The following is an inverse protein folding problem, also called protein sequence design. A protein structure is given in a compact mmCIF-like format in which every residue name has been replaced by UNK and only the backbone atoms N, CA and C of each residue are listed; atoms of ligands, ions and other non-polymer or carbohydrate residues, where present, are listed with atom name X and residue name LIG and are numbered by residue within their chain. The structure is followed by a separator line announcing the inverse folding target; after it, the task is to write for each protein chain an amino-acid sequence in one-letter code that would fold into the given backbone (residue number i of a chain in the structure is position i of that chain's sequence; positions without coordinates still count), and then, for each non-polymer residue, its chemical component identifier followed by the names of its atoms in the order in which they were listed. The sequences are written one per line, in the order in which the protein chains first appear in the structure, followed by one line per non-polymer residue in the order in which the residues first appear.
data_IF_346650509627
#
_entry.id   IF_346650509627
#
_cell.length_a   1.000
_cell.length_b   1.000
_cell.length_c   1.000
_cell.angle_alpha   90.00
_cell.angle_beta   90.00
_cell.angle_gamma   90.00
#
_symmetry.space_group_name_H-M   'P 1'
#
loop_
_entity.id
_entity.type
_entity.pdbx_description
1 polymer ?
#
# COMPACT_ATOMS: atom_id res chain seq x y z
N UNK A 1 41.13 70.37 -26.80
CA UNK A 1 40.09 69.36 -26.90
C UNK A 1 40.72 67.84 -25.89
N UNK A 2 41.60 68.20 -25.55
CA UNK A 2 42.43 66.78 -24.67
C UNK A 2 41.52 67.00 -23.42
N UNK A 3 41.47 68.39 -22.68
CA UNK A 3 41.01 68.55 -21.64
C UNK A 3 39.31 68.56 -21.59
N UNK A 4 38.79 68.84 -22.37
CA UNK A 4 37.41 68.66 -22.59
C UNK A 4 37.35 66.96 -22.27
N UNK A 5 37.60 66.25 -23.06
CA UNK A 5 37.54 65.30 -23.20
C UNK A 5 37.59 64.62 -21.58
N UNK A 6 38.75 64.74 -21.05
CA UNK A 6 39.05 64.64 -19.65
C UNK A 6 38.06 64.83 -18.81
N UNK A 7 37.05 66.22 -18.69
CA UNK A 7 36.43 66.81 -18.11
C UNK A 7 35.16 65.95 -18.05
N UNK A 8 34.68 65.77 -19.68
CA UNK A 8 33.51 64.79 -19.87
C UNK A 8 33.31 63.48 -19.21
N UNK A 9 34.46 63.12 -19.13
CA UNK A 9 34.94 62.00 -18.73
C UNK A 9 34.92 61.57 -16.93
N UNK A 10 34.99 62.64 -15.92
CA UNK A 10 35.19 62.35 -14.81
C UNK A 10 33.55 62.83 -15.02
N UNK A 11 32.87 63.72 -15.06
CA UNK A 11 31.45 64.07 -14.90
C UNK A 11 30.46 62.70 -15.59
N UNK A 12 31.00 62.33 -16.55
CA UNK A 12 30.43 60.83 -16.99
C UNK A 12 30.24 59.29 -15.72
N UNK A 13 31.44 59.74 -15.22
CA UNK A 13 31.85 58.52 -14.16
C UNK A 13 31.05 59.08 -13.01
N UNK A 14 31.14 60.77 -12.73
CA UNK A 14 30.56 60.98 -11.43
C UNK A 14 28.83 60.32 -11.62
N UNK A 15 28.12 60.71 -13.05
CA UNK A 15 26.66 60.21 -13.14
C UNK A 15 26.57 58.94 -12.95
N UNK A 16 27.72 57.86 -13.33
CA UNK A 16 27.51 56.45 -13.64
C UNK A 16 27.27 56.31 -11.98
N UNK A 17 28.38 56.81 -10.92
CA UNK A 17 28.59 56.41 -9.58
C UNK A 17 27.28 56.32 -9.07
N UNK A 18 26.68 58.37 -8.89
CA UNK A 18 25.58 58.35 -8.34
C UNK A 18 24.14 57.52 -8.49
N UNK A 19 24.14 56.96 -10.03
CA UNK A 19 22.91 56.67 -10.51
C UNK A 19 23.38 54.80 -9.95
N UNK A 20 24.21 54.12 -9.75
CA UNK A 20 24.54 53.14 -8.89
C UNK A 20 24.19 52.94 -7.61
N UNK A 21 24.51 53.83 -6.78
CA UNK A 21 24.06 54.29 -5.44
C UNK A 21 22.15 54.18 -5.41
N UNK A 22 21.40 55.01 -6.75
CA UNK A 22 20.20 55.54 -6.23
C UNK A 22 19.58 53.74 -6.92
N UNK A 23 19.88 53.82 -8.18
CA UNK A 23 19.30 52.49 -8.62
C UNK A 23 19.59 50.89 -8.04
N UNK A 24 20.79 50.34 -7.19
CA UNK A 24 20.91 49.60 -7.01
C UNK A 24 21.44 49.20 -5.13
N UNK A 25 20.85 50.14 -4.67
CA UNK A 25 21.19 50.63 -3.35
C UNK A 25 22.77 50.39 -2.69
N UNK A 26 23.79 50.57 -3.95
CA UNK A 26 24.99 50.28 -3.36
C UNK A 26 25.98 50.94 -2.77
N UNK A 27 26.33 51.02 -1.75
CA UNK A 27 27.43 52.29 -0.59
C UNK A 27 28.51 52.48 -1.50
N UNK A 28 28.62 53.25 -2.42
CA UNK A 28 29.82 53.74 -3.42
C UNK A 28 31.41 53.90 -2.12
N UNK A 29 30.89 54.38 -0.97
CA UNK A 29 31.94 54.07 0.09
C UNK A 29 32.31 53.51 0.87
N UNK A 30 31.85 52.12 0.33
CA UNK A 30 32.58 50.75 0.60
C UNK A 30 33.78 49.88 -0.28
N UNK A 31 33.29 50.26 -1.55
CA UNK A 31 34.28 49.90 -2.37
C UNK A 31 35.47 49.60 -2.51
N UNK A 32 36.42 50.70 -1.81
CA UNK A 32 37.74 50.34 -1.17
C UNK A 32 37.87 49.63 -0.07
N UNK A 33 37.03 49.42 1.08
CA UNK A 33 37.15 48.19 1.92
C UNK A 33 36.77 46.91 1.10
N UNK A 34 35.78 46.70 0.11
CA UNK A 34 35.10 45.53 -0.61
C UNK A 34 36.73 45.32 -1.23
N UNK A 35 37.29 46.18 -2.27
CA UNK A 35 38.58 45.66 -2.81
C UNK A 35 39.79 45.22 -1.64
N UNK A 36 39.80 45.95 -0.38
CA UNK A 36 40.83 45.86 0.09
C UNK A 36 40.51 44.27 1.06
N UNK A 37 39.20 43.71 1.16
CA UNK A 37 38.67 42.58 1.64
C UNK A 37 39.23 41.20 0.52
N UNK A 38 38.90 41.32 -0.93
CA UNK A 38 39.27 40.25 -1.77
C UNK A 38 40.71 39.27 -2.01
N UNK A 39 40.89 37.82 -2.24
CA UNK A 39 42.01 37.48 -1.45
C UNK A 39 43.02 38.45 -2.97
N UNK A 40 44.25 37.92 -2.99
CA UNK A 40 44.98 38.82 -3.69
C UNK A 40 45.34 38.37 -5.17
N UNK A 41 45.37 37.63 -5.70
CA UNK A 41 45.04 37.19 -7.42
C UNK A 41 43.60 38.20 -7.74
N UNK A 42 42.59 38.10 -6.96
CA UNK A 42 41.24 38.59 -7.97
C UNK A 42 41.18 40.35 -7.34
N UNK A 43 42.58 40.61 -7.01
CA UNK A 43 42.82 42.12 -6.84
C UNK A 43 43.64 42.75 -7.53
N UNK A 44 44.30 41.58 -8.12
CA UNK A 44 45.18 41.76 -9.45
C UNK A 44 44.51 41.56 -10.45
N UNK A 45 43.55 41.08 -10.76
CA UNK A 45 42.75 40.68 -12.16
C UNK A 45 41.47 42.06 -12.30
N UNK A 46 41.35 42.07 -11.33
CA UNK A 46 40.17 43.62 -11.22
C UNK A 46 41.02 44.57 -10.99
N UNK A 47 41.92 44.74 -10.99
CA UNK A 47 43.23 45.73 -10.94
C UNK A 47 43.62 45.77 -12.18
N UNK A 48 44.20 44.71 -13.12
CA UNK A 48 44.33 44.44 -14.42
C UNK A 48 43.23 45.00 -15.92
N UNK A 49 41.76 44.54 -15.34
CA UNK A 49 40.87 44.76 -15.90
C UNK A 49 40.49 46.72 -16.53
N UNK A 50 40.55 47.44 -14.87
CA UNK A 50 40.63 48.73 -15.32
C UNK A 50 41.66 48.94 -15.70
N UNK A 51 42.95 48.47 -15.44
CA UNK A 51 43.95 49.32 -16.20
C UNK A 51 44.15 48.95 -17.94
N UNK A 52 43.51 48.03 -18.16
CA UNK A 52 43.23 47.44 -19.73
C UNK A 52 42.23 48.51 -20.33
N UNK A 53 41.22 48.77 -19.54
CA UNK A 53 40.15 49.60 -19.78
C UNK A 53 40.60 50.65 -20.27
N UNK A 54 41.20 51.07 -19.14
CA UNK A 54 41.75 52.72 -19.28
C UNK A 54 43.05 52.89 -20.58
N UNK A 55 43.61 51.78 -20.72
CA UNK A 55 44.74 51.47 -22.23
C UNK A 55 43.64 51.67 -23.59
N UNK A 56 42.99 50.96 -23.31
CA UNK A 56 41.49 50.98 -24.45
C UNK A 56 41.25 52.35 -25.19
N UNK A 57 40.78 53.03 -23.92
CA UNK A 57 40.13 54.06 -24.08
C UNK A 57 41.51 55.44 -24.14
N UNK A 58 42.30 55.15 -23.81
CA UNK A 58 43.66 56.23 -24.16
C UNK A 58 43.79 55.63 -26.04
N UNK A 59 44.14 54.54 -26.29
CA UNK A 59 44.63 54.24 -27.63
C UNK A 59 43.33 55.25 -28.37
N UNK A 60 41.93 54.77 -28.48
CA UNK A 60 40.97 55.42 -29.06
C UNK A 60 41.23 56.96 -29.74
N UNK A 61 41.58 57.34 -27.86
CA UNK A 61 41.56 59.29 -27.99
C UNK A 61 42.99 59.63 -28.74
N UNK A 62 44.15 58.58 -29.06
CA UNK A 62 44.70 58.88 -29.37
C UNK A 62 44.71 58.32 -30.98
N UNK A 63 44.63 57.53 -31.64
CA UNK A 63 43.91 57.42 -32.99
C UNK A 63 42.97 58.50 -33.57
N UNK A 64 42.17 58.81 -33.21
CA UNK A 64 41.13 60.26 -33.25
C UNK A 64 41.75 61.34 -33.75
N UNK A 65 43.02 61.51 -32.89
CA UNK A 65 44.41 62.60 -32.92
C UNK A 65 44.78 62.52 -34.52
N UNK A 66 44.74 61.48 -34.23
CA UNK A 66 45.94 61.16 -35.49
C UNK A 66 45.79 61.11 -36.84
N UNK A 67 44.20 61.29 -36.90
CA UNK A 67 43.16 60.93 -38.10
C UNK A 67 42.70 62.56 -37.95
N UNK A 68 42.67 63.54 -37.39
CA UNK A 68 42.28 64.73 -37.50
C UNK A 68 43.82 65.39 -37.96
N UNK A 69 45.05 65.29 -37.63
CA UNK A 69 46.43 65.27 -38.27
C UNK A 69 46.51 65.48 -40.02
N UNK A 70 45.93 63.93 -40.15
CA UNK A 70 46.23 63.44 -42.03
C UNK A 70 44.82 64.10 -42.87
N UNK A 71 43.81 64.40 -41.81
CA UNK A 71 42.78 65.77 -42.73
C UNK A 71 43.56 66.82 -43.08
N UNK A 72 44.10 67.45 -41.89
CA UNK A 72 44.74 69.07 -42.62
C UNK A 72 45.51 68.83 -43.39
N UNK A 73 46.47 67.95 -43.58
CA UNK A 73 47.68 67.60 -44.57
C UNK A 73 46.93 67.41 -45.92
N UNK A 74 45.78 66.51 -45.71
CA UNK A 74 44.97 66.30 -47.07
C UNK A 74 44.82 68.03 -47.86
N UNK A 75 43.76 68.62 -46.85
CA UNK A 75 43.55 70.15 -47.08
C UNK A 75 44.29 71.09 -47.34
N UNK A 76 45.60 70.66 -46.92
CA UNK A 76 46.86 71.88 -47.32
C UNK A 76 47.23 71.33 -48.95
N UNK A 77 47.06 70.15 -49.37
CA UNK A 77 48.07 69.76 -50.19
C UNK A 77 46.73 69.77 -51.65
N UNK A 78 45.02 70.22 -51.32
CA UNK A 78 43.72 70.94 -52.28
C UNK A 78 43.95 71.91 -52.38
N UNK A 79 44.90 72.94 -50.99
CA UNK A 79 44.54 74.51 -51.34
C UNK A 79 45.95 74.46 -51.90
N UNK A 80 46.99 73.83 -51.87
CA UNK A 80 48.29 74.10 -52.90
C UNK A 80 47.86 73.84 -54.78
N UNK A 81 47.49 72.91 -54.67
CA UNK A 81 47.09 72.36 -56.23
C UNK A 81 46.11 73.05 -57.10
N UNK A 82 44.94 74.39 -56.07
CA UNK A 82 44.28 75.06 -56.82
C UNK A 82 45.13 76.22 -57.61
N UNK A 83 45.85 76.80 -56.27
CA UNK A 83 46.90 77.72 -56.61
C UNK A 83 47.60 77.64 -57.71
N UNK A 84 48.22 76.15 -58.29
CA UNK A 84 49.10 76.36 -58.92
C UNK A 84 48.41 76.14 -60.85
N UNK A 85 46.99 75.62 -60.90
CA UNK A 85 45.70 75.67 -61.57
C UNK A 85 45.82 77.04 -62.12
N UNK A 86 45.79 77.82 -61.23
CA UNK A 86 44.94 79.57 -61.55
C UNK A 86 46.68 80.02 -62.62
N UNK A 87 47.53 79.69 -61.88
CA UNK A 87 48.72 80.62 -62.31
C UNK A 87 49.28 79.66 -64.07
N UNK A 88 48.93 78.14 -64.68
CA UNK A 88 49.02 77.64 -65.65
C UNK A 88 47.68 78.60 -66.81
N UNK A 89 46.60 78.75 -65.93
CA UNK A 89 45.53 79.46 -66.88
C UNK A 89 45.60 81.23 -67.38
N UNK A 90 46.74 81.76 -66.18
CA UNK A 90 47.23 82.94 -66.75
C UNK A 90 48.11 82.93 -67.59
N UNK A 91 49.20 82.01 -68.20
CA UNK A 91 49.78 81.73 -68.73
C UNK A 91 49.31 81.18 -70.24
N UNK A 92 48.12 80.54 -70.24
CA UNK A 92 47.42 80.55 -71.72
C UNK A 92 46.90 81.24 -72.69
N UNK A 93 46.12 82.36 -71.87
CA UNK A 93 45.32 83.66 -72.42
C UNK A 93 46.90 84.71 -72.88
N UNK A 94 47.55 84.83 -72.14
CA UNK A 94 49.27 85.62 -73.19
C UNK A 94 49.45 84.79 -74.15
N UNK A 95 49.62 83.54 -74.42
CA UNK A 95 49.76 82.68 -75.97
C UNK A 95 48.94 82.75 -77.06
N UNK A 96 47.30 82.94 -76.72
CA UNK A 96 46.59 83.09 -77.83
C UNK A 96 46.30 84.39 -78.18
N UNK A 97 46.85 85.78 -77.49
CA UNK A 97 47.08 87.02 -78.13
C UNK A 97 47.67 87.05 -79.38
N UNK A 98 49.08 86.47 -79.31
CA UNK A 98 50.30 86.69 -79.89
C UNK A 98 50.29 85.77 -81.42
N UNK A 99 49.44 84.44 -80.88
CA UNK A 99 49.07 83.70 -82.08
C UNK A 99 48.20 84.79 -83.17
N UNK A 100 47.35 85.35 -82.41
CA UNK A 100 46.04 86.26 -83.27
C UNK A 100 46.48 87.36 -84.19
N UNK A 101 47.78 87.72 -83.63
CA UNK A 101 48.58 89.16 -84.45
C UNK A 101 49.37 88.51 -85.02
N UNK A 102 49.72 87.32 -85.52
CA UNK A 102 50.74 86.53 -86.59
C UNK A 102 50.15 86.03 -87.55
N UNK A 103 48.30 85.31 -87.71
CA UNK A 103 47.84 85.22 -88.64
C UNK A 103 47.11 86.34 -89.63
N UNK A 104 46.76 87.48 -89.23
CA UNK A 104 46.49 88.70 -89.69
C UNK A 104 47.24 89.65 -90.93
N UNK A 105 48.60 89.40 -90.95
CA UNK A 105 49.28 89.65 -91.67
C UNK A 105 50.10 88.98 -93.09
N UNK A 106 49.25 89.00 -94.20
CA UNK A 106 49.68 87.69 -95.46
C UNK A 106 50.95 88.25 -95.83
N UNK A 107 52.22 87.44 -96.11
CA UNK A 107 53.13 87.69 -96.99
C UNK A 107 53.35 87.94 -98.19
N UNK A 108 52.38 88.09 -98.88
CA UNK A 108 52.54 88.81 -100.20
C UNK A 108 51.97 90.40 -100.35
N UNK A 109 51.17 90.95 -99.68
CA UNK A 109 51.95 92.70 -99.63
C UNK A 109 53.09 93.27 -99.17
N UNK A 110 54.07 92.51 -98.26
CA UNK A 110 55.29 92.70 -97.90
C UNK A 110 56.58 92.57 -99.17
N UNK A 111 56.02 92.00 -100.25
CA UNK A 111 56.81 91.67 -101.54
C UNK A 111 56.69 92.40 -102.67
N UNK A 112 55.25 92.98 -102.54
CA UNK A 112 54.93 93.67 -103.85
C UNK A 112 55.19 95.22 -103.32
N UNK A 113 55.18 95.58 -102.24
CA UNK A 113 55.82 96.82 -102.00
C UNK A 113 57.28 96.97 -101.84
N UNK A 114 57.95 96.00 -102.31
CA UNK A 114 59.28 96.00 -101.87
C UNK A 114 59.80 96.30 -103.40
N UNK A 115 58.87 95.83 -104.80
CA UNK A 115 58.91 95.65 -106.18
C UNK A 115 59.02 96.99 -106.41
N UNK A 116 57.49 97.76 -105.71
CA UNK A 116 57.24 99.10 -106.39
C UNK A 116 57.73 99.97 -105.86
N UNK A 117 58.75 99.94 -104.84
CA UNK A 117 59.68 100.98 -104.34
C UNK A 117 61.15 100.95 -105.42
N UNK A 118 61.15 99.75 -106.14
CA UNK A 118 62.68 99.69 -106.66
C UNK A 118 62.37 100.12 -107.99
N UNK A 119 61.48 100.12 -108.87
CA UNK A 119 60.93 100.55 -110.28
C UNK A 119 60.87 102.11 -109.70
N UNK A 120 60.42 102.65 -108.27
CA UNK A 120 60.32 104.44 -108.49
C UNK A 120 61.66 104.95 -107.90
N UNK A 121 62.93 104.10 -107.18
CA UNK A 121 64.33 104.88 -107.30
C UNK A 121 64.92 104.58 -108.30
N UNK A 122 64.74 103.86 -109.03
CA UNK A 122 65.82 103.64 -110.32
C UNK A 122 65.42 104.92 -111.63
N UNK A 123 64.39 105.53 -111.54
CA UNK A 123 63.73 106.03 -112.36
C UNK A 123 63.88 107.95 -111.83
N UNK A 124 64.17 107.94 -110.69
CA UNK A 124 64.59 109.33 -110.00
C UNK A 124 65.89 109.28 -110.07
N UNK A 125 66.92 108.37 -110.61
CA UNK A 125 68.23 108.89 -110.83
C UNK A 125 68.75 109.24 -111.73
N UNK A 126 68.32 109.58 -112.88
CA UNK A 126 68.64 109.79 -114.42
C UNK A 126 68.51 110.75 -115.02
N UNK A 127 67.98 111.77 -114.20
CA UNK A 127 67.74 113.48 -115.00
C UNK A 127 67.70 114.31 -114.34
N UNK A 128 68.87 114.17 -113.35
CA UNK A 128 69.39 115.97 -112.71
C UNK A 128 71.14 115.54 -112.27
N UNK A 129 71.32 115.79 -113.41
CA UNK A 129 72.85 116.87 -113.11
C UNK A 129 73.93 116.04 -112.49
N UNK A 130 74.90 115.25 -113.52
CA UNK A 130 75.64 116.08 -114.63
C UNK A 130 76.02 117.39 -114.16
N UNK A 131 77.91 117.53 -113.99
CA UNK A 131 78.80 118.39 -113.66
C UNK A 131 78.27 119.06 -112.62
N UNK A 132 79.16 118.05 -111.41
CA UNK A 132 79.81 118.46 -110.10
C UNK A 132 80.36 117.52 -109.31
N UNK A 133 80.74 115.97 -110.20
CA UNK A 133 81.13 115.35 -109.59
C UNK A 133 83.03 114.93 -109.08
N UNK A 134 83.08 115.32 -108.18
CA UNK A 134 84.28 114.59 -107.89
C UNK A 134 84.47 114.09 -106.08
N UNK A 135 84.02 115.59 -105.49
CA UNK A 135 84.02 115.06 -104.12
C UNK A 135 82.67 114.85 -102.71
N UNK A 136 81.83 114.32 -103.31
CA UNK A 136 80.30 114.43 -102.95
C UNK A 136 80.13 112.56 -103.16
N UNK A 137 80.56 111.80 -104.43
CA UNK A 137 80.68 110.56 -104.38
C UNK A 137 80.92 109.42 -103.09
N UNK A 138 82.01 109.85 -102.38
CA UNK A 138 82.35 109.26 -101.14
C UNK A 138 81.06 109.22 -99.65
N UNK A 139 80.37 110.18 -99.79
CA UNK A 139 79.09 110.26 -98.68
C UNK A 139 78.18 109.36 -98.84
N UNK A 140 77.85 109.37 -100.01
CA UNK A 140 76.74 108.23 -100.74
C UNK A 140 77.30 107.29 -100.88
N UNK A 141 78.50 106.45 -100.81
CA UNK A 141 79.17 105.15 -100.95
C UNK A 141 78.84 104.79 -99.43
N UNK A 142 79.56 105.61 -98.27
CA UNK A 142 79.47 105.68 -97.52
C UNK A 142 78.22 105.23 -96.72
N UNK A 143 76.98 105.63 -96.35
CA UNK A 143 76.04 106.03 -96.36
C UNK A 143 75.08 104.14 -96.98
N UNK A 144 75.65 104.10 -98.49
CA UNK A 144 74.85 102.68 -98.92
C UNK A 144 75.52 101.66 -98.23
N UNK A 145 77.40 101.82 -98.16
CA UNK A 145 77.98 100.49 -97.12
C UNK A 145 77.05 100.35 -96.08
N UNK A 146 76.77 101.69 -95.40
CA UNK A 146 76.04 101.08 -94.10
C UNK A 146 74.66 101.13 -94.40
N UNK A 147 73.87 100.90 -95.08
CA UNK A 147 72.43 100.11 -95.40
C UNK A 147 72.95 98.93 -95.21
N UNK A 148 73.82 98.48 -96.92
CA UNK A 148 74.34 96.97 -97.23
C UNK A 148 75.01 96.53 -95.50
N UNK A 149 75.51 97.31 -95.35
CA UNK A 149 76.28 96.65 -93.63
C UNK A 149 74.79 96.34 -93.08
N UNK A 150 74.15 97.38 -92.63
CA UNK A 150 72.92 97.12 -91.83
C UNK A 150 71.78 95.93 -92.11
N UNK A 151 72.00 95.71 -93.31
CA UNK A 151 71.13 94.76 -93.97
C UNK A 151 71.45 93.34 -93.77
N UNK A 152 73.11 93.36 -94.29
CA UNK A 152 73.89 92.10 -93.80
C UNK A 152 73.97 91.51 -92.31
N UNK A 153 73.84 92.46 -91.57
CA UNK A 153 73.88 92.01 -89.90
C UNK A 153 72.61 92.12 -89.28
N UNK A 154 70.96 92.51 -90.21
CA UNK A 154 70.09 91.98 -89.85
C UNK A 154 69.79 90.52 -90.35
N UNK A 155 70.44 90.58 -91.93
CA UNK A 155 69.95 88.88 -92.81
C UNK A 155 71.20 88.12 -91.71
N UNK A 156 72.26 88.20 -91.37
CA UNK A 156 72.79 88.07 -89.83
C UNK A 156 72.58 87.65 -88.97
N UNK A 157 72.25 88.27 -88.38
CA UNK A 157 71.32 88.10 -87.02
C UNK A 157 69.62 87.17 -86.87
N UNK A 158 69.00 87.43 -88.38
CA UNK A 158 67.87 86.10 -88.96
C UNK A 158 68.54 85.15 -88.82
N UNK A 159 69.04 85.10 -89.37
CA UNK A 159 70.00 83.95 -89.74
C UNK A 159 71.17 83.17 -88.80
N UNK A 160 71.46 83.59 -87.59
CA UNK A 160 71.53 83.64 -86.21
C UNK A 160 70.47 82.81 -85.62
N UNK A 161 69.36 83.91 -85.73
CA UNK A 161 68.70 83.31 -85.32
C UNK A 161 67.28 81.97 -85.58
N UNK A 162 67.58 81.97 -86.70
CA UNK A 162 67.05 80.62 -87.33
C UNK A 162 68.03 79.58 -87.07
N UNK A 163 69.38 79.94 -86.89
CA UNK A 163 70.30 78.64 -86.68
C UNK A 163 70.21 78.69 -84.94
N UNK A 164 69.72 79.21 -84.59
CA UNK A 164 68.76 78.78 -82.96
C UNK A 164 67.87 78.27 -82.73
N UNK A 165 67.18 78.76 -83.51
CA UNK A 165 65.81 77.95 -83.70
C UNK A 165 65.62 76.17 -83.89
N UNK A 166 66.15 76.00 -84.92
CA UNK A 166 66.58 74.92 -85.74
C UNK A 166 66.88 73.97 -84.73
N UNK A 167 67.45 73.94 -83.81
CA UNK A 167 68.12 72.51 -82.84
C UNK A 167 66.81 72.54 -81.55
N UNK A 168 66.06 73.48 -81.52
CA UNK A 168 64.77 73.34 -80.54
C UNK A 168 63.72 72.60 -81.61
N UNK A 169 63.64 72.82 -82.92
CA UNK A 169 62.87 71.79 -83.73
C UNK A 169 63.10 70.30 -83.52
N UNK A 170 64.31 70.25 -83.46
CA UNK A 170 64.59 68.82 -83.45
C UNK A 170 64.53 68.26 -82.12
N UNK A 171 65.08 69.22 -81.31
CA UNK A 171 64.54 68.46 -79.71
C UNK A 171 63.21 68.58 -79.63
N UNK A 172 62.30 69.10 -80.04
CA UNK A 172 60.92 69.53 -79.98
C UNK A 172 60.37 67.94 -80.96
N UNK A 173 61.09 67.51 -82.21
CA UNK A 173 60.69 66.46 -83.06
C UNK A 173 61.10 65.17 -81.95
N UNK A 174 62.34 64.96 -81.28
CA UNK A 174 62.69 64.09 -80.81
C UNK A 174 62.39 63.75 -79.19
N UNK A 175 61.36 65.14 -78.79
CA UNK A 175 61.08 64.47 -77.96
C UNK A 175 59.21 63.47 -77.96
N UNK A 176 59.01 64.65 -79.04
CA UNK A 176 57.69 64.01 -79.92
C UNK A 176 57.97 62.56 -80.18
N UNK A 177 59.12 62.39 -80.87
CA UNK A 177 59.14 60.55 -80.82
C UNK A 177 59.54 59.92 -79.71
N UNK A 178 60.35 60.68 -78.37
CA UNK A 178 60.37 59.44 -77.13
C UNK A 178 59.02 60.20 -76.45
N UNK A 179 58.48 60.54 -76.46
CA UNK A 179 56.44 60.58 -76.33
C UNK A 179 55.71 59.44 -76.97
N UNK A 180 55.83 59.32 -78.48
CA UNK A 180 55.33 58.65 -78.63
C UNK A 180 55.98 56.78 -78.58
N UNK A 181 57.27 56.99 -78.27
CA UNK A 181 57.93 55.67 -77.87
C UNK A 181 56.76 55.09 -76.68
N UNK A 182 57.19 56.34 -75.29
CA UNK A 182 56.78 55.79 -74.11
C UNK A 182 55.20 55.75 -73.99
N UNK A 183 54.32 56.46 -74.84
CA UNK A 183 53.31 56.25 -75.21
C UNK A 183 52.77 54.64 -75.33
N UNK A 184 53.62 54.36 -76.45
CA UNK A 184 53.17 53.27 -77.03
C UNK A 184 53.64 51.82 -75.96
N UNK A 185 54.74 52.29 -75.34
CA UNK A 185 55.41 51.14 -74.18
C UNK A 185 54.78 50.98 -73.03
N UNK A 186 53.93 52.25 -72.59
CA UNK A 186 52.55 52.35 -71.72
C UNK A 186 51.53 51.51 -71.86
N UNK A 187 50.89 51.60 -73.54
CA UNK A 187 50.07 51.03 -74.36
C UNK A 187 50.15 49.74 -74.22
N UNK A 188 51.49 48.89 -74.54
CA UNK A 188 51.58 47.89 -75.06
C UNK A 188 53.00 47.54 -74.06
N UNK A 189 52.90 46.22 -73.40
CA UNK A 189 53.78 45.83 -72.20
C UNK A 189 54.68 45.26 -72.72
N UNK A 190 56.15 44.69 -72.58
CA UNK A 190 57.16 44.16 -73.09
C UNK A 190 56.38 42.76 -73.40
N UNK A 191 55.57 42.34 -73.23
CA UNK A 191 54.72 40.89 -73.42
C UNK A 191 54.38 40.94 -74.29
N UNK A 192 53.84 42.27 -74.61
CA UNK A 192 52.52 42.59 -75.94
C UNK A 192 51.23 42.81 -75.68
N UNK A 193 50.74 42.93 -74.25
CA UNK A 193 49.57 43.08 -73.79
C UNK A 193 49.03 44.07 -73.44
N UNK A 194 47.80 44.66 -74.36
CA UNK A 194 47.56 46.25 -73.67
C UNK A 194 47.16 46.70 -72.29
N UNK A 195 47.36 47.57 -72.13
CA UNK A 195 46.75 48.41 -70.85
C UNK A 195 44.90 48.10 -70.57
N UNK A 196 44.11 47.41 -71.61
CA UNK A 196 43.03 47.44 -71.08
C UNK A 196 42.91 45.85 -70.75
N UNK A 197 43.15 45.04 -71.24
CA UNK A 197 43.68 43.59 -70.90
C UNK A 197 44.05 43.59 -69.61
N UNK A 198 45.33 44.06 -69.42
CA UNK A 198 45.53 44.31 -68.07
C UNK A 198 45.16 44.68 -67.09
N UNK A 199 44.33 45.44 -67.39
CA UNK A 199 42.99 46.09 -66.20
C UNK A 199 41.96 45.45 -65.88
N UNK A 200 41.37 44.56 -67.14
CA UNK A 200 40.73 43.57 -67.02
C UNK A 200 41.07 42.41 -66.38
N UNK A 201 42.36 42.06 -66.17
CA UNK A 201 43.55 40.99 -65.62
C UNK A 201 42.83 41.24 -63.94
N UNK A 202 43.35 42.52 -63.70
CA UNK A 202 43.73 43.30 -62.06
C UNK A 202 41.77 43.07 -61.86
N UNK A 203 41.16 43.35 -62.47
CA UNK A 203 39.89 43.35 -62.17
C UNK A 203 39.10 42.10 -61.68
N UNK A 204 39.68 40.82 -62.66
CA UNK A 204 39.72 39.71 -62.45
C UNK A 204 39.82 39.25 -61.16
N UNK A 205 41.44 39.27 -60.88
CA UNK A 205 41.94 39.55 -59.54
C UNK A 205 41.32 39.91 -58.65
N UNK A 206 41.23 41.35 -58.86
CA UNK A 206 40.15 41.74 -57.60
C UNK A 206 38.95 41.71 -57.30
N UNK A 207 38.52 40.54 -58.35
CA UNK A 207 36.90 40.01 -58.25
C UNK A 207 37.55 38.35 -57.66
N UNK A 208 38.34 37.99 -58.10
CA UNK A 208 38.77 36.70 -57.02
C UNK A 208 39.05 36.35 -55.67
N UNK A 209 40.17 38.13 -55.45
CA UNK A 209 40.35 38.21 -54.05
C UNK A 209 39.11 38.81 -52.84
N UNK A 210 38.08 39.25 -53.64
CA UNK A 210 37.15 39.89 -52.54
C UNK A 210 35.95 38.29 -52.30
N UNK A 211 36.05 37.49 -53.51
CA UNK A 211 35.24 35.78 -53.67
C UNK A 211 36.27 35.72 -52.46
N UNK A 212 37.11 35.15 -52.36
CA UNK A 212 38.01 34.77 -51.77
C UNK A 212 37.93 35.32 -50.02
N UNK A 213 38.31 36.43 -49.83
CA UNK A 213 37.88 37.22 -48.52
C UNK A 213 36.86 36.82 -48.01
N UNK A 214 35.77 37.32 -48.85
CA UNK A 214 34.53 36.68 -48.37
C UNK A 214 34.11 35.53 -47.27
N UNK A 215 34.31 34.47 -48.47
CA UNK A 215 34.79 32.77 -48.16
C UNK A 215 35.46 32.64 -46.76
N UNK A 216 36.68 33.52 -46.50
CA UNK A 216 37.37 33.76 -45.71
C UNK A 216 36.65 34.32 -44.25
N UNK A 217 35.47 35.49 -44.66
CA UNK A 217 35.03 36.11 -43.53
C UNK A 217 33.84 34.52 -43.28
N UNK A 218 32.87 34.14 -44.03
CA UNK A 218 32.27 33.15 -43.79
C UNK A 218 32.60 32.04 -42.94
N UNK A 219 34.21 31.35 -43.18
CA UNK A 219 34.72 30.72 -42.62
C UNK A 219 34.93 31.19 -41.12
N UNK A 220 35.35 32.34 -40.58
CA UNK A 220 35.66 32.97 -39.45
C UNK A 220 34.87 33.08 -38.86
N UNK A 221 33.28 33.45 -39.86
CA UNK A 221 31.68 33.43 -38.93
C UNK A 221 31.31 31.83 -38.43
N UNK A 222 31.39 31.09 -39.21
CA UNK A 222 31.35 29.65 -38.76
C UNK A 222 32.25 29.18 -37.74
N UNK A 223 33.57 29.18 -37.70
CA UNK A 223 34.45 29.05 -36.46
C UNK A 223 34.08 30.07 -35.37
N UNK A 224 33.84 31.26 -35.31
CA UNK A 224 33.32 31.58 -33.73
C UNK A 224 31.39 31.12 -33.77
N UNK A 225 30.75 30.59 -34.53
CA UNK A 225 29.67 29.57 -34.22
C UNK A 225 30.10 28.87 -33.51
N UNK A 226 31.28 27.70 -33.91
CA UNK A 226 31.32 26.69 -33.06
C UNK A 226 32.44 27.12 -32.09
N UNK A 227 32.76 28.00 -31.83
CA UNK A 227 33.60 28.00 -30.87
C UNK A 227 32.10 28.69 -29.63
N UNK A 228 31.27 29.39 -29.96
CA UNK A 228 30.06 29.54 -29.08
C UNK A 228 29.82 28.19 -28.90
N UNK A 229 29.07 27.21 -29.85
CA UNK A 229 28.48 26.18 -29.57
C UNK A 229 29.54 24.93 -28.35
N UNK A 230 30.58 24.98 -28.51
CA UNK A 230 31.79 24.51 -27.88
C UNK A 230 32.04 25.10 -26.08
N UNK A 231 31.50 26.26 -26.17
CA UNK A 231 31.83 27.01 -24.95
C UNK A 231 30.25 26.84 -24.17
N UNK A 232 29.06 26.66 -24.68
CA UNK A 232 27.90 26.13 -24.40
C UNK A 232 27.93 24.98 -24.23
N UNK A 233 28.69 24.38 -24.83
CA UNK A 233 28.50 22.45 -23.95
C UNK A 233 29.32 22.24 -22.89
N UNK A 234 30.39 23.12 -23.10
CA UNK A 234 31.83 23.18 -21.47
C UNK A 234 30.60 23.79 -20.63
N UNK A 235 29.74 24.79 -20.61
CA UNK A 235 28.59 25.30 -19.95
C UNK A 235 27.80 24.21 -19.24
N UNK A 236 27.45 23.41 -20.08
CA UNK A 236 26.20 22.65 -19.49
C UNK A 236 26.72 20.92 -18.97
N UNK A 237 28.28 20.64 -19.50
CA UNK A 237 29.07 19.92 -18.80
C UNK A 237 29.80 20.36 -17.51
N UNK A 238 30.15 21.45 -17.01
CA UNK A 238 30.41 21.69 -15.63
C UNK A 238 29.53 21.33 -14.84
N UNK A 239 28.09 21.76 -14.77
CA UNK A 239 26.97 21.13 -13.35
C UNK A 239 27.15 19.98 -13.81
N UNK A 240 27.37 19.49 -14.67
CA UNK A 240 26.93 17.27 -14.38
C UNK A 240 28.50 16.89 -13.24
N UNK A 241 29.67 17.49 -14.19
CA UNK A 241 30.80 17.00 -13.45
C UNK A 241 31.27 17.61 -11.99
N UNK A 242 30.61 18.34 -11.82
CA UNK A 242 30.54 18.85 -10.42
C UNK A 242 30.71 18.02 -9.16
N UNK A 243 31.37 18.19 -8.63
CA UNK A 243 31.98 17.10 -7.15
C UNK A 243 30.89 17.23 -6.78
N UNK A 244 30.25 18.58 -6.16
CA UNK A 244 28.74 18.65 -4.99
C UNK A 244 27.53 18.29 -5.45
N UNK A 245 27.39 18.23 -6.76
CA UNK A 245 25.96 18.17 -6.87
C UNK A 245 25.80 17.56 -8.33
N UNK A 246 26.96 16.96 -9.02
CA UNK A 246 26.98 16.35 -10.44
C UNK A 246 27.01 15.01 -10.17
N UNK A 247 27.30 14.15 -11.35
CA UNK A 247 27.10 12.48 -11.80
C UNK A 247 28.85 12.00 -10.29
N UNK A 248 29.32 12.84 -10.35
CA UNK A 248 30.49 12.52 -9.47
C UNK A 248 30.20 12.63 -7.78
N UNK A 249 29.24 13.49 -7.67
CA UNK A 249 28.80 13.19 -6.22
C UNK A 249 27.55 11.87 -5.93
N UNK A 250 26.94 12.06 -6.98
CA UNK A 250 25.71 10.54 -6.95
C UNK A 250 26.81 9.47 -6.92
N UNK A 251 28.56 9.27 -7.27
CA UNK A 251 29.18 8.12 -7.00
C UNK A 251 29.66 8.24 -5.79
N UNK A 252 30.03 9.23 -5.29
CA UNK A 252 30.31 9.06 -4.00
C UNK A 252 29.31 8.68 -3.37
N UNK A 253 28.29 9.57 -3.12
CA UNK A 253 26.80 8.98 -2.61
C UNK A 253 26.83 7.51 -2.48
N UNK A 254 26.56 6.95 -3.77
CA UNK A 254 26.07 5.30 -4.14
C UNK A 254 27.31 4.67 -3.73
N UNK A 255 28.51 5.17 -3.76
CA UNK A 255 30.06 4.34 -2.57
C UNK A 255 30.07 4.37 -1.42
N UNK A 256 29.03 5.46 -0.98
CA UNK A 256 28.80 5.32 0.84
C UNK A 256 27.88 4.80 0.92
N UNK A 257 26.75 5.04 0.01
CA UNK A 257 25.36 3.67 0.60
C UNK A 257 25.99 2.41 0.62
N UNK A 258 26.94 2.16 -0.54
CA UNK A 258 26.98 0.75 -1.32
C UNK A 258 27.86 0.24 0.44
N UNK A 259 28.85 0.82 0.94
CA UNK A 259 29.58 0.53 2.26
C UNK A 259 28.43 0.40 3.44
N UNK A 260 27.94 1.16 3.33
CA UNK A 260 26.83 1.21 4.36
C UNK A 260 26.17 0.17 4.38
N UNK A 261 26.02 -0.27 3.11
CA UNK A 261 25.28 -1.95 2.78
C UNK A 261 25.95 -2.82 3.29
N UNK A 262 27.32 -3.41 2.83
CA UNK A 262 28.43 -3.98 2.98
C UNK A 262 28.56 -3.85 4.46
N UNK A 263 28.60 -3.53 4.83
CA UNK A 263 28.95 -3.28 6.98
C UNK A 263 27.60 -3.62 7.22
N UNK A 264 25.97 -3.27 6.80
CA UNK A 264 25.06 -3.69 7.38
C UNK A 264 25.04 -5.30 7.29
N UNK A 265 25.19 -5.75 6.17
CA UNK A 265 25.17 -7.59 5.69
C UNK A 265 26.74 -7.91 6.96
N UNK A 266 27.89 -7.47 7.22
CA UNK A 266 28.83 -7.81 7.44
C UNK A 266 28.51 -7.58 9.08
N UNK A 267 27.23 -6.78 9.49
CA UNK A 267 26.87 -7.43 10.77
C UNK A 267 25.93 -8.19 11.09
N UNK A 268 25.44 -8.41 10.08
CA UNK A 268 24.28 -9.26 10.03
C UNK A 268 24.77 -10.96 9.96
N UNK A 269 25.96 -10.60 9.48
CA UNK A 269 26.36 -12.05 9.38
C UNK A 269 27.33 -12.32 10.59
N UNK A 270 27.99 -11.26 11.56
CA UNK A 270 29.06 -11.44 12.53
C UNK A 270 28.49 -10.89 13.94
N UNK A 271 27.70 -10.02 13.69
CA UNK A 271 26.81 -9.47 14.68
C UNK A 271 25.87 -11.16 15.83
N UNK A 272 25.58 -11.96 15.01
CA UNK A 272 24.89 -13.02 15.81
C UNK A 272 25.98 -13.99 16.68
N UNK A 273 25.07 -14.77 17.71
CA UNK A 273 26.07 -15.51 18.43
C UNK A 273 27.01 -16.63 17.35
N UNK A 274 26.16 -16.81 15.71
CA UNK A 274 26.58 -17.65 15.00
C UNK A 274 26.42 -16.96 13.17
N UNK A 275 26.75 -17.32 12.57
CA UNK A 275 26.50 -16.77 11.34
C UNK A 275 24.79 -16.55 10.68
N UNK A 276 24.56 -15.61 9.77
CA UNK A 276 23.38 -15.99 9.19
C UNK A 276 22.38 -17.11 8.90
N UNK A 277 23.24 -17.49 8.28
CA UNK A 277 22.93 -19.14 7.38
C UNK A 277 22.84 -19.81 8.58
N UNK A 278 23.92 -20.09 9.53
CA UNK A 278 23.57 -21.01 10.55
C UNK A 278 22.16 -20.59 12.01
N UNK A 279 22.05 -19.50 12.01
CA UNK A 279 21.04 -19.07 12.90
C UNK A 279 19.44 -19.13 11.97
N UNK A 280 19.36 -19.28 10.38
CA UNK A 280 18.31 -19.61 10.16
C UNK A 280 17.83 -21.15 9.95
N UNK A 281 19.12 -21.96 9.96
CA UNK A 281 18.93 -23.15 9.59
C UNK A 281 18.49 -23.58 11.32
N UNK A 282 19.09 -23.25 12.49
CA UNK A 282 18.77 -23.29 13.68
C UNK A 282 17.40 -23.03 13.92
N UNK A 283 16.45 -21.56 13.34
CA UNK A 283 15.07 -21.37 13.55
C UNK A 283 14.21 -22.36 12.73
N UNK A 284 14.86 -23.31 11.40
CA UNK A 284 14.24 -24.00 10.59
C UNK A 284 14.20 -24.95 11.51
N UNK A 285 15.49 -25.72 12.55
CA UNK A 285 15.27 -26.60 13.19
C UNK A 285 14.17 -26.54 14.26
N UNK A 286 14.22 -25.80 14.86
CA UNK A 286 13.21 -25.25 15.64
C UNK A 286 11.61 -25.67 15.53
N UNK A 287 11.55 -24.47 14.40
CA UNK A 287 10.09 -24.32 13.89
C UNK A 287 9.74 -25.51 13.35
N UNK A 288 10.39 -26.79 12.86
CA UNK A 288 9.97 -28.49 12.87
C UNK A 288 10.04 -29.10 14.23
N UNK A 289 10.59 -28.37 14.96
CA UNK A 289 10.29 -29.21 16.46
C UNK A 289 9.00 -28.52 17.16
N UNK A 290 8.80 -27.71 17.18
CA UNK A 290 7.94 -26.58 17.46
C UNK A 290 6.70 -27.54 16.78
N UNK A 291 6.22 -27.58 15.72
CA UNK A 291 5.30 -28.22 14.69
C UNK A 291 5.20 -29.72 15.23
N UNK A 292 6.08 -30.15 15.40
CA UNK A 292 6.12 -32.03 16.33
C UNK A 292 5.33 -31.92 17.30
N UNK A 293 6.03 -30.93 18.51
CA UNK A 293 5.75 -30.36 19.74
C UNK A 293 3.82 -29.99 19.57
N UNK A 294 3.63 -29.07 18.71
CA UNK A 294 1.90 -28.84 18.35
C UNK A 294 1.02 -30.51 17.93
N UNK A 295 1.97 -31.33 17.02
CA UNK A 295 1.30 -32.24 16.54
C UNK A 295 0.99 -32.79 18.19
N UNK A 296 1.80 -33.26 19.03
CA UNK A 296 1.92 -33.91 20.19
C UNK A 296 0.86 -33.61 21.27
N UNK A 297 0.80 -32.10 21.10
CA UNK A 297 -0.48 -31.33 21.74
C UNK A 297 -1.96 -31.67 21.49
N UNK A 298 -2.02 -31.77 19.71
CA UNK A 298 -2.90 -31.77 19.53
C UNK A 298 -3.54 -33.33 19.60
N UNK A 299 -2.96 -34.58 19.95
CA UNK A 299 -3.07 -35.64 19.76
C UNK A 299 -3.94 -35.83 21.34
N UNK A 300 -2.90 -35.01 22.22
CA UNK A 300 -3.27 -35.17 24.03
C UNK A 300 -4.61 -34.46 23.91
N UNK A 301 -4.96 -33.12 22.70
CA UNK A 301 -6.58 -32.71 23.05
C UNK A 301 -7.12 -34.04 22.54
N UNK A 302 -7.41 -34.35 21.50
CA UNK A 302 -7.73 -35.71 21.18
C UNK A 302 -7.97 -36.38 21.95
N UNK A 303 -7.37 -37.27 22.62
CA UNK A 303 -7.37 -37.72 24.00
C UNK A 303 -8.13 -37.47 25.14
N UNK A 304 -7.85 -36.13 25.53
CA UNK A 304 -8.79 -35.41 26.42
C UNK A 304 -9.96 -35.40 25.87
N UNK A 305 -10.90 -35.03 24.37
CA UNK A 305 -11.83 -35.07 24.20
C UNK A 305 -12.45 -36.40 23.81
N UNK A 306 -12.12 -37.80 23.95
CA UNK A 306 -11.62 -38.90 24.36
C UNK A 306 -12.92 -39.62 25.64
N UNK A 307 -11.96 -38.72 26.54
CA UNK A 307 -11.81 -39.25 27.89
C UNK A 307 -13.54 -38.00 28.38
N UNK A 308 -13.63 -36.88 27.57
CA UNK A 308 -14.52 -35.90 28.00
C UNK A 308 -15.96 -37.04 27.57
N UNK A 309 -15.79 -37.49 26.35
CA UNK A 309 -17.06 -38.70 25.89
C UNK A 309 -17.67 -39.88 26.81
N UNK A 310 -16.64 -40.26 27.21
CA UNK A 310 -16.37 -41.68 28.11
C UNK A 310 -17.00 -41.13 29.20
N UNK A 311 -16.59 -39.94 30.02
CA UNK A 311 -17.47 -39.15 31.48
C UNK A 311 -18.45 -39.10 31.25
N UNK A 312 -18.88 -38.55 29.47
CA UNK A 312 -20.06 -38.06 29.58
C UNK A 312 -21.25 -39.75 29.35
N UNK A 313 -20.55 -40.69 28.25
CA UNK A 313 -21.19 -41.72 28.37
C UNK A 313 -21.17 -42.60 30.34
N UNK A 314 -20.23 -42.19 31.03
CA UNK A 314 -20.71 -42.98 32.29
C UNK A 314 -21.53 -42.09 33.11
N UNK A 315 -21.60 -40.99 33.14
CA UNK A 315 -22.95 -40.25 33.52
C UNK A 315 -24.07 -40.58 33.02
N UNK A 316 -24.54 -41.07 31.73
CA UNK A 316 -25.53 -42.00 31.22
C UNK A 316 -25.45 -42.93 31.78
N UNK A 317 -24.61 -43.56 31.85
CA UNK A 317 -24.75 -45.17 32.57
C UNK A 317 -25.45 -44.54 33.91
N UNK A 318 -24.57 -44.31 34.97
CA UNK A 318 -24.94 -43.99 35.73
C UNK A 318 -26.39 -43.61 36.66
N UNK A 319 -27.05 -42.83 35.56
CA UNK A 319 -28.16 -42.08 35.54
C UNK A 319 -29.20 -42.90 34.94
N UNK A 320 -29.10 -44.14 34.08
CA UNK A 320 -29.88 -45.42 33.73
C UNK A 320 -30.01 -46.11 35.13
N UNK A 321 -28.59 -46.19 35.64
CA UNK A 321 -28.37 -47.17 36.67
C UNK A 321 -29.03 -47.12 37.87
N UNK A 322 -29.30 -45.36 38.10
CA UNK A 322 -30.41 -44.56 39.17
C UNK A 322 -31.60 -44.64 39.05
N UNK A 323 -31.51 -44.55 37.38
CA UNK A 323 -33.69 -44.52 37.40
C UNK A 323 -33.78 -46.41 37.50
N UNK A 324 -33.18 -47.68 37.07
CA UNK A 324 -33.35 -48.75 37.32
C UNK A 324 -33.22 -49.11 38.76
N UNK A 325 -32.23 -48.78 39.36
CA UNK A 325 -32.66 -49.12 40.61
C UNK A 325 -33.60 -48.27 41.65
N UNK A 326 -33.76 -46.65 41.21
CA UNK A 326 -35.53 -46.64 41.74
C UNK A 326 -36.30 -47.66 41.24
N UNK A 327 -36.75 -47.53 39.78
CA UNK A 327 -37.69 -48.69 39.86
C UNK A 327 -37.72 -50.35 40.31
N UNK A 328 -35.92 -50.51 40.95
CA UNK A 328 -36.06 -51.98 41.69
C UNK A 328 -36.62 -51.08 43.41
N UNK A 329 -36.79 -50.04 43.74
CA UNK A 329 -36.99 -49.89 44.91
C UNK A 329 -38.12 -49.40 44.97
N UNK A 330 -38.64 -48.77 44.04
CA UNK A 330 -40.26 -48.37 43.83
C UNK A 330 -41.04 -49.20 42.94
N UNK A 331 -41.97 -49.95 43.34
CA UNK A 331 -42.71 -50.15 42.36
C UNK A 331 -43.46 -49.16 41.70
N UNK A 332 -44.26 -49.80 40.29
CA UNK A 332 -45.13 -48.04 40.03
C UNK A 332 -46.23 -47.96 40.99
N UNK A 333 -46.77 -48.64 41.46
CA UNK A 333 -47.36 -48.41 42.56
C UNK A 333 -46.78 -47.22 43.81
N UNK A 334 -45.84 -46.99 43.93
CA UNK A 334 -44.72 -46.33 45.01
C UNK A 334 -44.54 -47.39 46.42
N UNK A 335 -44.82 -48.30 45.77
CA UNK A 335 -44.21 -49.64 46.99
C UNK A 335 -43.14 -49.99 47.60
N UNK A 336 -42.30 -49.10 48.57
CA UNK A 336 -41.10 -49.58 48.42
C UNK A 336 -40.22 -51.11 48.73
N UNK A 337 -39.24 -51.20 48.28
CA UNK A 337 -38.78 -52.92 48.09
C UNK A 337 -39.06 -53.38 50.17
N UNK A 338 -38.84 -52.10 51.23
CA UNK A 338 -39.47 -52.50 53.05
C UNK A 338 -41.03 -52.66 52.37
N UNK A 339 -41.60 -51.94 52.23
CA UNK A 339 -43.02 -52.40 52.47
C UNK A 339 -43.53 -53.23 51.66
N UNK A 340 -42.83 -54.32 50.34
CA UNK A 340 -42.72 -55.46 49.83
C UNK A 340 -42.48 -56.82 50.96
N UNK A 341 -41.23 -56.51 51.42
CA UNK A 341 -40.91 -57.42 52.33
C UNK A 341 -41.86 -57.63 53.63
N UNK A 342 -42.04 -56.67 53.90
CA UNK A 342 -43.19 -56.64 55.10
C UNK A 342 -44.57 -57.01 54.47
N UNK A 343 -45.10 -56.90 53.90
CA UNK A 343 -46.09 -57.68 53.15
C UNK A 343 -46.27 -59.26 52.97
N UNK A 344 -44.62 -59.25 52.61
CA UNK A 344 -44.90 -61.05 52.25
C UNK A 344 -44.09 -61.54 53.60
N UNK A 345 -44.00 -60.73 54.74
CA UNK A 345 -43.98 -61.04 56.17
C UNK A 345 -45.34 -61.39 56.14
N UNK A 346 -46.26 -60.17 56.24
CA UNK A 346 -47.44 -60.43 56.88
C UNK A 346 -48.14 -61.77 56.36
N UNK A 347 -48.21 -61.89 54.87
CA UNK A 347 -48.43 -62.95 54.19
C UNK A 347 -48.25 -64.55 54.66
N UNK A 348 -46.96 -64.62 55.03
CA UNK A 348 -46.36 -65.93 55.74
C UNK A 348 -46.92 -65.99 57.04
N UNK A 349 -46.91 -64.91 57.60
CA UNK A 349 -47.50 -64.79 59.39
C UNK A 349 -49.36 -65.30 59.17
N UNK A 350 -49.90 -64.72 58.20
CA UNK A 350 -51.41 -65.27 57.89
C UNK A 350 -51.37 -66.75 57.10
N UNK A 351 -50.31 -66.72 55.96
CA UNK A 351 -50.96 -67.96 56.12
C UNK A 351 -50.23 -69.20 57.35
N UNK A 352 -49.60 -68.54 57.45
CA UNK A 352 -49.05 -69.84 58.98
C UNK A 352 -50.04 -70.11 60.13
N UNK A 353 -50.90 -69.02 60.31
CA UNK A 353 -51.95 -68.75 61.08
C UNK A 353 -53.16 -69.40 60.68
N UNK A 354 -53.31 -69.32 59.27
CA UNK A 354 -54.41 -70.65 59.14
C UNK A 354 -53.84 -71.48 58.57
N UNK A 355 -53.07 -72.08 58.45
CA UNK A 355 -52.11 -73.25 58.48
C UNK A 355 -52.62 -74.02 59.81
N UNK A 356 -52.21 -73.42 61.00
CA UNK A 356 -52.75 -73.60 62.06
C UNK A 356 -53.49 -73.75 62.35
N UNK A 357 -54.30 -72.78 62.54
CA UNK A 357 -56.31 -72.95 62.17
C UNK A 357 -57.00 -74.27 61.19
N UNK A 358 -56.51 -74.34 60.53
CA UNK A 358 -56.38 -75.76 59.97
C UNK A 358 -55.68 -76.82 60.44
N UNK A 359 -55.04 -77.41 60.92
CA UNK A 359 -54.59 -77.97 61.75
C UNK A 359 -55.51 -78.81 62.83
N UNK A 360 -55.81 -77.49 63.70
CA UNK A 360 -56.35 -77.25 64.87
C UNK A 360 -58.31 -78.24 64.39
N UNK A 361 -58.94 -77.45 62.87
CA UNK A 361 -59.82 -78.20 62.68
C UNK A 361 -59.79 -79.49 62.40
N UNK A 362 -58.21 -80.15 61.72
CA UNK A 362 -57.99 -81.62 61.03
C UNK A 362 -58.41 -81.96 62.67
N UNK A 363 -57.66 -81.58 63.58
CA UNK A 363 -57.72 -82.19 65.17
C UNK A 363 -58.80 -82.85 65.44
N UNK A 364 -59.87 -81.45 65.48
CA UNK A 364 -61.23 -81.60 66.06
C UNK A 364 -62.12 -82.76 64.74
N UNK A 365 -62.00 -82.86 63.38
CA UNK A 365 -62.80 -83.82 62.55
C UNK A 365 -61.83 -84.74 62.88
N UNK A 366 -60.29 -85.23 63.29
CA UNK A 366 -60.46 -86.70 63.90
C UNK A 366 -61.31 -86.99 64.92
N UNK A 367 -61.06 -86.04 66.13
CA UNK A 367 -62.13 -86.69 67.41
C UNK A 367 -63.32 -86.81 67.14
N UNK A 368 -64.01 -86.10 66.29
CA UNK A 368 -65.26 -86.36 65.54
C UNK A 368 -65.41 -87.42 64.92
N UNK A 369 -64.47 -87.98 64.14
CA UNK A 369 -64.02 -89.69 63.50
C UNK A 369 -64.30 -90.25 64.34
N UNK A 370 -63.06 -90.19 65.91
CA UNK A 370 -62.84 -91.62 66.78
C UNK A 370 -64.35 -91.38 67.19
N UNK A 371 -65.30 -90.38 67.60
CA UNK A 371 -66.26 -90.50 68.47
C UNK A 371 -67.38 -91.00 67.65
N UNK A 372 -67.57 -90.71 66.38
CA UNK A 372 -68.08 -91.89 65.26
C UNK A 372 -67.83 -93.24 65.59
N UNK A 373 -66.66 -93.38 64.73
CA UNK A 373 -66.53 -94.59 65.44
C UNK A 373 -66.85 -95.32 66.76
N UNK A 374 -66.89 -94.79 67.62
CA UNK A 374 -67.52 -95.05 68.96
C UNK A 374 -68.80 -95.48 68.90
N UNK A 375 -69.39 -94.54 68.60
CA UNK A 375 -70.76 -94.44 68.54
C UNK A 375 -71.31 -96.01 67.88
N UNK A 376 -70.61 -95.90 66.14
CA UNK A 376 -70.71 -97.27 65.16
C UNK A 376 -70.62 -98.29 65.99
N UNK A 377 -69.52 -98.37 66.98
CA UNK A 377 -68.87 -99.41 67.88
C UNK A 377 -70.18 -99.96 69.20
N UNK A 378 -70.44 -98.58 69.77
CA UNK A 378 -71.86 -98.99 70.67
C UNK A 378 -73.08 -99.74 69.89
N UNK A 379 -73.28 -99.37 68.79
CA UNK A 379 -74.27 -99.78 68.35
C UNK A 379 -74.49 -100.57 67.31
N UNK A 380 -73.28 -102.26 67.28
CA UNK A 380 -73.24 -102.92 67.09
C UNK A 380 -73.79 -104.11 68.11
N UNK A 381 -73.67 -104.13 69.41
CA UNK A 381 -74.12 -104.85 70.21
C UNK A 381 -75.71 -104.86 69.98
N UNK A 382 -76.54 -103.33 70.26
CA UNK A 382 -77.56 -103.51 69.75
C UNK A 382 -78.81 -104.10 68.44
N UNK A 383 -77.79 -104.24 67.45
CA UNK A 383 -78.25 -105.17 66.35
C UNK A 383 -77.88 -106.40 66.27
N UNK A 384 -76.99 -106.64 67.76
CA UNK A 384 -76.80 -108.20 67.30
C UNK A 384 -77.88 -108.88 67.25
N UNK A 385 -77.90 -110.23 66.24
CA UNK A 385 -79.34 -111.11 66.42
C UNK A 385 -79.51 -112.13 67.44
N UNK A 386 -78.57 -112.55 68.58
CA UNK A 386 -78.43 -112.93 69.55
C UNK A 386 -78.62 -112.54 70.90
N UNK A 387 -78.18 -110.91 71.27
CA UNK A 387 -78.69 -110.67 72.25
C UNK A 387 -79.44 -108.82 72.01
N UNK A 388 -79.21 -108.59 70.75
CA UNK A 388 -79.70 -107.25 70.53
C UNK A 388 -81.21 -107.28 70.27
N UNK A 389 -81.96 -106.23 70.35
CA UNK A 389 -83.54 -105.79 70.89
C UNK A 389 -84.26 -106.82 69.82
N UNK A 390 -83.69 -107.36 69.06
CA UNK A 390 -84.92 -108.72 67.86
C UNK A 390 -84.47 -109.74 68.66
N UNK A 391 -83.74 -110.09 69.75
CA UNK A 391 -83.65 -111.42 69.88
C UNK A 391 -84.72 -111.24 71.36
N UNK A 392 -84.24 -110.17 71.91
CA UNK A 392 -85.06 -109.46 73.12
C UNK A 392 -86.92 -109.83 72.52
N UNK A 393 -86.80 -109.16 71.83
CA UNK A 393 -88.04 -108.90 71.01
C UNK A 393 -88.56 -111.14 70.90
N UNK A 394 -87.96 -111.72 70.22
CA UNK A 394 -88.41 -113.22 70.48
C UNK A 394 -87.96 -113.72 71.05
N UNK A 395 -87.87 -113.92 72.75
CA UNK A 395 -87.73 -114.51 74.05
C UNK A 395 -89.45 -113.51 74.65
N UNK A 396 -89.44 -112.50 74.27
CA UNK A 396 -91.05 -112.23 74.59
C UNK A 396 -92.21 -113.17 73.93
N UNK A 397 -91.83 -113.22 72.86
CA UNK A 397 -92.58 -114.01 71.75
C UNK A 397 -92.66 -115.32 72.32
N UNK A 398 -91.68 -115.79 72.70
CA UNK A 398 -91.93 -117.69 73.43
C UNK A 398 -92.23 -117.35 74.71
N UNK A 399 -92.57 -116.73 75.74
CA UNK A 399 -92.48 -116.86 76.90
C UNK A 399 -94.24 -116.29 77.15
N UNK A 400 -94.83 -115.59 76.05
CA UNK A 400 -96.28 -115.12 75.72
C UNK A 400 -96.84 -116.68 75.29
N UNK A 401 -96.09 -117.74 74.54
CA UNK A 401 -96.51 -118.72 73.88
C UNK A 401 -96.77 -119.49 74.94
N UNK A 402 -95.74 -120.19 75.70
CA UNK A 402 -95.59 -120.94 76.93
C UNK A 402 -97.16 -120.40 78.03
N UNK A 403 -97.18 -119.00 78.86
CA UNK A 403 -98.14 -118.72 79.44
C UNK A 403 -99.67 -119.35 79.02
N UNK A 404 -99.62 -119.00 77.32
CA UNK A 404 -100.99 -119.27 76.98
C UNK A 404 -101.04 -120.68 77.20
N UNK A 405 -100.04 -121.36 76.47
CA UNK A 405 -100.20 -123.03 76.58
C UNK A 405 -100.40 -123.46 78.45
N UNK A 406 -100.03 -123.08 79.14
CA UNK A 406 -100.19 -123.35 80.29
C UNK A 406 -101.81 -122.95 81.09
N UNK A 407 -102.19 -121.63 80.48
CA UNK A 407 -103.84 -121.63 80.91
C UNK A 407 -104.47 -122.27 80.48
N UNK A 408 -104.47 -122.77 79.10
CA UNK A 408 -105.43 -123.46 78.79
C UNK A 408 -105.43 -124.88 79.11
N UNK A 409 -104.41 -125.69 78.97
CA UNK A 409 -104.12 -126.81 80.45
C UNK A 409 -104.59 -126.78 81.32
N UNK A 410 -104.82 -125.66 82.36
CA UNK A 410 -105.54 -125.42 83.99
C UNK A 410 -106.72 -125.48 83.50
N UNK A 411 -107.33 -124.93 82.30
CA UNK A 411 -108.85 -124.72 82.02
C UNK A 411 -109.03 -126.09 81.93
N UNK A 412 -108.34 -127.07 81.10
CA UNK A 412 -108.98 -128.38 80.84
C UNK A 412 -109.28 -129.27 81.60
N UNK A 413 -108.35 -129.11 82.66
CA UNK A 413 -108.50 -130.36 83.77
C UNK A 413 -109.27 -129.97 85.06
N UNK A 414 -109.98 -128.79 84.94
CA UNK A 414 -110.98 -128.25 86.12
C UNK A 414 -112.59 -128.57 86.23
N UNK A 415 -112.90 -128.91 84.79
CA UNK A 415 -113.99 -129.77 85.12
C UNK A 415 -115.29 -128.51 84.93
N UNK A 416 -114.70 -127.26 84.97
CA UNK A 416 -115.72 -125.76 85.15
C UNK A 416 -114.35 -124.92 85.43
N UNK A 417 -114.74 -123.35 84.71
CA UNK A 417 -113.55 -122.42 84.51
C UNK A 417 -113.21 -122.28 86.31
N UNK A 418 -111.58 -121.51 85.80
CA UNK A 418 -110.84 -121.22 86.93
C UNK A 418 -111.57 -120.19 87.70
N UNK A 419 -112.85 -119.23 87.33
CA UNK A 419 -112.83 -118.35 87.28
C UNK A 419 -114.31 -118.88 88.67
N UNK A 420 -114.89 -120.03 88.59
CA UNK A 420 -116.05 -120.34 89.24
C UNK A 420 -115.16 -120.96 90.42
N UNK A 421 -114.24 -121.83 90.78
CA UNK A 421 -113.19 -122.31 91.67
C UNK A 421 -112.95 -121.31 92.56
N UNK A 422 -112.50 -120.40 92.44
CA UNK A 422 -112.16 -119.18 92.66
C UNK A 422 -113.53 -118.58 93.85
N UNK A 423 -114.65 -118.47 93.36
CA UNK A 423 -115.45 -117.97 94.10
C UNK A 423 -116.22 -118.90 95.12
N UNK A 424 -116.00 -120.42 95.00
CA UNK A 424 -116.29 -121.39 95.88
C UNK A 424 -115.55 -121.01 97.05
N UNK A 425 -114.36 -120.72 96.60
CA UNK A 425 -113.04 -121.01 98.39
C UNK A 425 -113.20 -119.20 98.72
N UNK A 426 -114.00 -118.78 98.48
CA UNK A 426 -114.17 -117.42 98.59
C UNK A 426 -115.75 -117.12 99.99
N UNK A 427 -116.55 -117.89 99.17
CA UNK A 427 -117.38 -118.50 100.39
C UNK A 427 -117.05 -119.20 101.72
N UNK A 428 -116.55 -120.52 101.59
CA UNK A 428 -115.87 -121.19 102.60
C UNK A 428 -114.95 -120.02 103.64
N UNK A 429 -114.46 -119.15 103.14
CA UNK A 429 -113.72 -118.72 104.23
C UNK A 429 -114.68 -117.64 105.04
N UNK A 430 -115.38 -117.21 104.66
CA UNK A 430 -116.79 -116.16 105.66
C UNK A 430 -117.25 -117.35 106.45
N UNK A 431 -117.93 -118.23 106.22
CA UNK A 431 -118.81 -119.99 106.87
C UNK A 431 -117.44 -119.92 108.61
N UNK A 432 -116.05 -119.99 108.03
CA UNK A 432 -115.38 -120.01 109.43
C UNK A 432 -115.11 -118.87 110.29
N UNK A 433 -115.51 -118.12 109.62
CA UNK A 433 -114.87 -116.52 110.67
C UNK A 433 -115.92 -116.19 111.36
N UNK A 434 -117.43 -116.76 111.07
CA UNK A 434 -118.73 -116.38 111.65
C UNK A 434 -118.44 -117.34 113.01
N UNK A 435 -117.86 -118.58 112.75
CA UNK A 435 -118.32 -119.33 113.62
C UNK A 435 -117.04 -119.32 115.03
N UNK A 436 -115.90 -118.48 114.97
CA UNK A 436 -114.77 -118.17 115.53
C UNK A 436 -115.15 -117.03 116.55
N UNK A 437 -115.82 -116.32 115.78
CA UNK A 437 -116.53 -115.27 116.73
C UNK A 437 -117.49 -115.74 118.08
N UNK A 438 -118.15 -116.61 117.78
CA UNK A 438 -119.71 -117.48 118.94
C UNK A 438 -118.80 -117.89 120.07
N UNK A 439 -117.63 -118.66 119.67
CA UNK A 439 -116.66 -119.54 120.95
C UNK A 439 -116.34 -118.13 121.78
N UNK A 440 -116.20 -116.69 121.03
CA UNK A 440 -115.46 -115.88 122.00
C UNK A 440 -115.95 -115.09 122.86
N UNK A 441 -117.55 -115.24 122.59
CA UNK A 441 -118.62 -114.90 123.79
C UNK A 441 -118.81 -115.94 124.21
N UNK A 442 -118.89 -116.80 124.66
CA UNK A 442 -119.33 -117.91 125.61
C UNK A 442 -117.71 -117.83 126.84
N UNK A 443 -116.85 -117.85 126.02
CA UNK A 443 -116.17 -117.47 127.11
C UNK A 443 -116.19 -116.42 128.00
N UNK A 444 -116.58 -115.22 127.74
CA UNK A 444 -116.27 -114.19 128.15
C UNK A 444 -117.62 -114.06 129.02
N UNK A 445 -118.79 -114.92 129.01
CA UNK A 445 -119.90 -114.95 129.84
C UNK A 445 -119.36 -115.98 131.40
N UNK A 446 -118.74 -116.89 131.18
CA UNK A 446 -117.89 -117.63 132.24
C UNK A 446 -116.79 -116.98 133.21
N UNK A 447 -116.33 -116.35 132.45
CA UNK A 447 -115.26 -115.03 133.38
C UNK A 447 -116.31 -113.84 134.45
N UNK A 448 -117.37 -113.70 133.86
CA UNK A 448 -118.04 -112.22 134.49
C UNK A 448 -119.11 -113.46 135.86
N UNK A 449 -119.42 -114.89 135.48
CA UNK A 449 -119.97 -115.41 137.04
C UNK A 449 -119.06 -115.60 137.90
N UNK A 450 -117.63 -116.00 137.41
CA UNK A 450 -116.36 -116.08 138.78
C UNK A 450 -116.46 -114.88 139.32
N UNK A 451 -117.00 -113.58 139.03
CA UNK A 451 -116.50 -112.46 139.74
C UNK A 451 -117.80 -111.95 140.26
N UNK A 452 -118.49 -112.47 139.94
CA UNK A 452 -120.05 -111.89 141.14
C UNK A 452 -119.83 -112.52 142.41
N UNK A 453 -119.65 -113.76 142.48
CA UNK A 453 -120.36 -114.66 143.56
C UNK A 453 -118.78 -114.29 144.57
N UNK A 454 -117.50 -113.90 144.03
CA UNK A 454 -116.37 -113.51 145.18
C UNK A 454 -116.65 -112.30 146.05
N UNK A 455 -117.67 -111.32 145.32
CA UNK A 455 -118.36 -110.47 145.55
C UNK A 455 -119.79 -110.72 147.11
N UNK A 456 -120.23 -111.51 146.57
CA UNK A 456 -121.21 -112.13 147.98
C UNK A 456 -120.62 -112.35 149.14
N UNK A 457 -119.51 -113.64 149.00
CA UNK A 457 -118.61 -114.00 150.22
C UNK A 457 -117.93 -112.98 150.98
N UNK A 458 -117.59 -111.94 150.51
CA UNK A 458 -117.23 -110.64 151.27
C UNK A 458 -117.93 -109.79 151.89
N UNK A 459 -119.14 -109.63 151.25
CA UNK A 459 -120.56 -108.45 151.95
C UNK A 459 -121.37 -108.85 153.53
N UNK A 460 -121.32 -110.74 153.16
CA UNK A 460 -121.96 -110.97 154.45
C UNK A 460 -120.74 -111.27 155.99
N UNK A 461 -119.79 -111.47 154.98
CA UNK A 461 -118.43 -111.56 156.54
C UNK A 461 -118.16 -110.32 157.18
N UNK A 462 -118.80 -109.15 156.42
CA UNK A 462 -118.72 -107.59 157.08
C UNK A 462 -120.02 -107.42 158.17
N UNK A 463 -121.27 -107.91 157.76
CA UNK A 463 -122.19 -107.97 158.52
C UNK A 463 -122.33 -108.66 160.13
N UNK A 464 -121.45 -109.97 160.03
CA UNK A 464 -121.23 -110.69 160.96
C UNK A 464 -120.13 -110.12 161.94
N UNK A 465 -119.39 -108.87 161.80
CA UNK A 465 -118.80 -107.77 162.78
C UNK A 465 -119.06 -106.43 163.30
N UNK A 466 -120.45 -105.69 162.61
CA UNK A 466 -120.50 -104.83 163.24
C UNK A 466 -121.82 -104.25 164.41
N UNK A 467 -122.40 -105.38 164.92
CA UNK A 467 -123.36 -105.06 165.78
C UNK A 467 -123.53 -106.51 166.76
N UNK A 468 -123.40 -106.46 168.04
CA UNK A 468 -122.98 -105.68 168.97
C UNK A 468 -124.51 -104.94 169.69
#
# INVERSE_FOLDING_TARGET
MWLFFLVAWFVLLAAIAIFAQQASGYDVTHLPALFAGLPMPQRIATGALLAVALALIGATAFRLSRQDRRLGKLRDRLKKTREDVVVAHALQNHLDATVQHLIESDPREAVSALHDKLGETEQRALLQQGRNESTDMHDQLAEIRRRQQGLREMVGKVAEQRRAVEPIFTEIRDRQNQLERSLHDLETDDRKNNLADRLKDIAHDISALLARVNTVQDTFATLNQYKKDLAKSHAELMPLRSTDAGINALISELGLSHDRLAKSIDELETGGEAPLGTRVETLSKNRIEIEQRLARIDDSFNILKTIRLDFEELGQRQAQLERSLAEIETDPDGTTLVDRQNALNDFVIQSRQRLGALQETLATLNAFKTDLSKSQADLVPLKAPVFGIEALIAEVGTTRDLLAKTVGEIEANGGVPLASRVDALAKSKRDVEDRLARIFDNFNALDALRKDIGGIFSTIRNSLNRIG
#
